data_IF_586501764264
#
_entry.id   IF_586501764264
#
_cell.length_a   1.000
_cell.length_b   1.000
_cell.length_c   1.000
_cell.angle_alpha   90.00
_cell.angle_beta   90.00
_cell.angle_gamma   90.00
#
_symmetry.space_group_name_H-M   'P 1'
#
loop_
_entity.id
_entity.type
_entity.pdbx_description
1 polymer ?
#
# COMPACT_ATOMS: atom_id res chain seq x y z
N UNK A 1 -3.22 20.88 -20.30
CA UNK A 1 -4.14 19.55 -19.52
C UNK A 1 -3.05 18.24 -19.03
N UNK A 2 -2.48 18.14 -18.53
CA UNK A 2 -1.94 16.98 -18.38
C UNK A 2 -1.22 16.38 -16.70
N UNK A 3 -2.02 16.58 -15.99
CA UNK A 3 -1.70 16.55 -14.16
C UNK A 3 -2.51 14.95 -13.72
N UNK A 4 -3.40 14.93 -14.32
CA UNK A 4 -4.20 14.03 -13.77
C UNK A 4 -3.83 12.47 -13.60
N UNK A 5 -2.90 12.05 -14.23
CA UNK A 5 -1.77 10.74 -13.99
C UNK A 5 -0.92 10.82 -12.45
N UNK A 6 -0.29 11.76 -12.94
CA UNK A 6 0.66 12.00 -11.28
C UNK A 6 0.07 11.85 -9.97
N UNK A 7 -1.55 12.92 -10.26
CA UNK A 7 -2.08 12.82 -9.02
C UNK A 7 -3.11 11.60 -8.69
N UNK A 8 -3.10 10.67 -9.33
CA UNK A 8 -3.82 9.53 -9.86
C UNK A 8 -3.17 8.43 -8.62
N UNK A 9 -1.89 8.15 -9.55
CA UNK A 9 -0.57 7.29 -8.58
C UNK A 9 -0.29 7.79 -7.12
N UNK A 10 -0.25 9.32 -7.16
CA UNK A 10 -0.27 9.59 -5.42
C UNK A 10 -1.05 9.70 -4.92
N UNK A 11 -2.40 9.14 -4.59
CA UNK A 11 -3.23 9.52 -3.96
C UNK A 11 -4.10 7.78 -4.35
N UNK A 12 -3.56 6.90 -4.95
CA UNK A 12 -3.64 5.53 -4.88
C UNK A 12 -2.12 4.79 -3.72
N UNK A 13 -0.89 5.68 -4.09
CA UNK A 13 0.26 5.26 -2.62
C UNK A 13 -0.39 5.51 -1.51
N UNK A 14 -1.14 6.32 -1.21
CA UNK A 14 -1.95 7.13 -0.22
C UNK A 14 -2.75 5.99 0.47
N UNK A 15 -3.87 5.30 -0.13
CA UNK A 15 -5.02 4.38 0.21
C UNK A 15 -4.16 3.19 0.08
N UNK A 16 -3.28 2.73 -0.32
CA UNK A 16 -2.83 1.60 -0.09
C UNK A 16 -2.08 1.55 1.48
N UNK A 17 -1.29 2.38 1.49
CA UNK A 17 -0.32 2.70 2.76
C UNK A 17 -1.25 3.09 3.91
N UNK A 18 -2.06 3.60 4.21
CA UNK A 18 -3.34 4.18 4.86
C UNK A 18 -4.00 2.67 5.32
N UNK A 19 -4.85 1.62 3.87
CA UNK A 19 -4.93 0.23 4.26
C UNK A 19 -4.54 -0.40 4.62
N UNK A 20 -3.21 -0.39 4.47
CA UNK A 20 -2.29 -1.98 5.14
C UNK A 20 -2.29 -1.11 6.77
N UNK A 21 -1.90 0.35 6.73
CA UNK A 21 -1.09 0.44 8.44
C UNK A 21 -3.09 0.52 9.42
N UNK A 22 -4.14 0.51 8.62
CA UNK A 22 -5.11 0.32 9.34
C UNK A 22 -5.17 -1.62 9.57
N UNK A 23 -4.89 -2.15 8.71
CA UNK A 23 -5.21 -3.78 9.24
C UNK A 23 -3.97 -3.80 9.92
N UNK A 24 -2.99 -3.51 9.88
CA UNK A 24 -2.08 -3.67 11.13
C UNK A 24 -2.26 -2.91 11.96
N UNK A 25 -3.01 -2.02 12.38
CA UNK A 25 -3.11 -1.51 13.68
C UNK A 25 -4.31 -2.45 14.36
N UNK A 26 -5.25 -3.68 13.24
CA UNK A 26 -6.23 -4.09 14.01
C UNK A 26 -5.85 -5.52 14.31
N UNK A 27 -4.60 -5.72 13.87
CA UNK A 27 -4.09 -6.92 15.38
C UNK A 27 -3.81 -7.23 16.51
N UNK A 28 -4.32 -7.80 16.97
CA UNK A 28 -4.36 -8.21 18.35
C UNK A 28 -2.86 -7.72 19.16
N UNK A 29 -1.80 -7.51 18.60
CA UNK A 29 -0.39 -7.22 18.71
C UNK A 29 0.09 -6.75 17.96
N UNK A 30 -0.27 -5.14 17.82
CA UNK A 30 0.03 -3.74 17.16
C UNK A 30 1.46 -3.63 16.92
N UNK A 31 1.72 -3.54 18.64
CA UNK A 31 2.97 -3.52 18.81
C UNK A 31 4.25 -4.11 18.10
N UNK A 32 4.10 -5.57 17.70
CA UNK A 32 4.77 -6.16 16.87
C UNK A 32 5.19 -5.50 15.20
N UNK A 33 3.96 -4.88 14.84
CA UNK A 33 4.09 -3.92 13.70
C UNK A 33 4.52 -2.58 13.87
N UNK A 34 4.90 -2.22 14.98
CA UNK A 34 5.75 -0.74 14.78
C UNK A 34 6.67 0.01 14.18
N UNK A 35 7.90 -1.41 13.65
CA UNK A 35 8.17 -0.76 13.02
C UNK A 35 7.28 -0.64 11.39
N UNK A 36 7.13 -1.29 10.94
CA UNK A 36 5.61 -1.06 9.89
C UNK A 36 4.90 -0.13 9.75
N UNK A 37 4.58 0.10 10.66
CA UNK A 37 3.69 1.28 10.75
C UNK A 37 4.11 2.89 10.78
N UNK A 38 5.47 2.73 11.43
CA UNK A 38 7.03 3.61 10.90
C UNK A 38 6.93 3.84 9.70
N UNK A 39 7.34 3.14 8.96
CA UNK A 39 7.64 3.15 7.87
C UNK A 39 6.83 3.24 7.10
N UNK A 40 5.22 2.88 6.66
CA UNK A 40 4.24 3.32 6.50
C UNK A 40 3.98 4.80 6.29
N UNK A 41 4.05 5.21 7.77
CA UNK A 41 3.72 6.28 8.23
C UNK A 41 4.86 7.73 7.03
N UNK A 42 6.31 7.43 7.40
CA UNK A 42 6.86 8.05 6.71
C UNK A 42 6.59 8.17 5.10
N UNK A 43 6.05 6.53 4.76
CA UNK A 43 5.80 6.49 2.94
C UNK A 43 4.90 7.60 2.80
N UNK A 44 3.63 7.48 3.45
CA UNK A 44 2.63 8.86 3.63
C UNK A 44 2.95 10.07 3.36
N UNK A 45 4.12 10.39 4.46
CA UNK A 45 4.93 11.88 4.48
C UNK A 45 5.05 12.24 3.45
N UNK A 46 6.21 11.44 2.89
CA UNK A 46 6.92 11.55 1.74
C UNK A 46 6.10 11.75 0.21
N UNK A 47 5.26 10.74 0.38
CA UNK A 47 4.34 10.99 -0.83
C UNK A 47 3.68 12.29 -1.02
N UNK A 48 3.01 12.79 0.23
CA UNK A 48 2.09 13.99 0.31
C UNK A 48 3.28 15.23 0.20
N UNK A 49 4.35 14.92 0.79
CA UNK A 49 5.21 16.55 0.58
C UNK A 49 5.91 16.40 -1.20
N UNK A 50 5.39 14.99 -1.58
CA UNK A 50 6.46 15.45 -3.11
C UNK A 50 7.32 15.07 -3.42
N UNK A 51 8.24 14.60 -2.25
CA UNK A 51 9.84 14.72 -1.69
C UNK A 51 10.13 13.10 -3.09
N UNK A 52 9.72 12.49 -3.09
CA UNK A 52 10.05 11.29 -5.01
C UNK A 52 8.74 10.66 -5.40
N UNK A 53 8.66 10.36 -6.39
CA UNK A 53 7.66 9.76 -7.07
C UNK A 53 7.20 8.77 -6.51
N UNK A 54 5.57 8.58 -6.48
CA UNK A 54 4.67 7.46 -5.98
C UNK A 54 5.25 6.19 -6.07
N UNK A 55 5.43 6.14 -6.93
CA UNK A 55 6.40 4.54 -7.49
C UNK A 55 7.78 3.94 -7.06
N UNK A 56 8.76 4.99 -6.59
CA UNK A 56 9.81 5.31 -5.73
C UNK A 56 9.52 4.76 -4.64
N UNK A 57 8.42 5.78 -4.07
CA UNK A 57 8.16 5.55 -2.92
C UNK A 57 7.27 4.06 -2.38
N UNK A 58 6.71 3.89 -3.23
CA UNK A 58 6.27 1.89 -3.00
C UNK A 58 7.14 1.08 -3.29
N UNK A 59 8.14 1.58 -3.82
CA UNK A 59 9.47 0.15 -4.16
C UNK A 59 10.13 0.45 -2.12
N UNK A 60 10.33 1.24 -2.15
CA UNK A 60 11.20 1.59 -0.89
C UNK A 60 10.50 1.39 0.08
N UNK A 61 8.71 1.63 0.53
CA UNK A 61 8.33 1.16 1.29
C UNK A 61 8.11 -0.82 1.54
N UNK A 62 7.87 -0.68 0.75
CA UNK A 62 7.75 -2.45 0.32
C UNK A 62 8.91 -3.71 0.33
N UNK A 63 10.48 -2.83 -0.10
CA UNK A 63 11.85 -3.15 0.13
C UNK A 63 11.66 -3.25 1.70
N UNK A 64 11.83 -2.31 2.44
CA UNK A 64 11.72 -2.21 4.17
C UNK A 64 10.70 -2.96 4.87
N UNK A 65 9.58 -2.88 4.67
CA UNK A 65 8.15 -4.48 4.66
C UNK A 65 9.25 -5.54 4.71
N UNK A 66 9.09 -5.84 3.37
CA UNK A 66 9.96 -7.50 3.25
C UNK A 66 10.90 -7.48 3.92
N UNK A 67 11.89 -6.79 4.24
CA UNK A 67 13.42 -6.91 4.84
C UNK A 67 12.71 -6.98 6.32
N UNK A 68 11.20 -6.27 7.21
CA UNK A 68 11.08 -6.89 8.37
C UNK A 68 10.42 -7.75 8.53
N UNK A 69 9.76 -8.12 7.96
CA UNK A 69 9.05 -9.62 7.57
C UNK A 69 9.66 -10.28 8.06
N UNK A 70 11.39 -10.69 7.64
CA UNK A 70 12.49 -11.72 7.70
C UNK A 70 12.98 -11.22 8.97
N UNK A 71 12.95 -10.58 9.29
CA UNK A 71 13.91 -9.93 10.94
C UNK A 71 12.76 -10.32 12.18
N UNK A 72 11.98 -9.67 11.84
CA UNK A 72 10.87 -9.71 13.37
C UNK A 72 9.87 -11.33 12.89
N UNK A 73 9.96 -12.05 11.88
CA UNK A 73 8.87 -13.12 11.58
C UNK A 73 7.27 -12.51 11.53
N UNK A 74 6.89 -11.69 11.31
CA UNK A 74 5.73 -10.92 11.24
C UNK A 74 4.93 -11.68 10.38
N UNK A 75 3.40 -12.12 10.58
CA UNK A 75 2.72 -12.90 9.57
C UNK A 75 1.35 -11.51 9.51
N UNK A 76 1.95 -11.20 7.90
CA UNK A 76 0.58 -10.97 7.56
C UNK A 76 -0.38 -11.95 7.09
N UNK A 77 -1.60 -11.42 7.43
CA UNK A 77 -3.32 -12.19 6.89
C UNK A 77 -2.99 -12.09 5.76
N UNK A 78 -3.86 -13.40 4.69
CA UNK A 78 -4.32 -13.06 3.11
C UNK A 78 -4.04 -11.77 2.68
N UNK A 79 -5.20 -11.07 2.95
CA UNK A 79 -5.60 -9.48 2.56
C UNK A 79 -4.17 -8.50 2.89
N UNK A 80 -3.95 -8.74 4.09
CA UNK A 80 -2.26 -7.62 4.34
C UNK A 80 -1.17 -7.96 2.84
N UNK A 81 -1.23 -9.21 2.53
CA UNK A 81 -0.61 -9.88 1.53
C UNK A 81 -1.00 -9.61 0.09
N UNK A 82 -2.09 -9.32 -0.17
CA UNK A 82 -2.77 -8.61 -1.42
C UNK A 82 -2.51 -7.21 -1.41
N UNK A 83 -2.67 -6.38 -0.29
CA UNK A 83 -2.02 -4.82 0.07
C UNK A 83 -0.70 -5.03 -0.40
N UNK A 84 0.53 -5.75 -0.01
CA UNK A 84 1.65 -5.43 -0.01
C UNK A 84 2.15 -6.23 -1.94
N UNK A 85 1.38 -7.15 -2.06
CA UNK A 85 1.38 -7.32 -3.61
C UNK A 85 1.33 -6.18 -4.49
N UNK A 86 0.14 -5.46 -4.21
CA UNK A 86 -0.12 -4.26 -4.52
C UNK A 86 0.57 -3.21 -4.61
N UNK A 87 0.97 -2.99 -3.72
CA UNK A 87 2.48 -1.81 -3.32
C UNK A 87 3.18 -2.13 -4.23
N UNK A 88 3.75 -3.42 -4.56
CA UNK A 88 4.68 -3.99 -5.68
C UNK A 88 4.72 -3.69 -6.62
N UNK A 89 3.43 -4.01 -7.11
CA UNK A 89 2.94 -3.62 -8.05
C UNK A 89 2.76 -1.71 -9.09
N UNK A 90 2.64 -1.31 -7.86
CA UNK A 90 2.58 0.26 -7.73
C UNK A 90 4.23 0.63 -8.48
N UNK A 91 4.99 -0.17 -7.52
CA UNK A 91 6.77 0.16 -7.36
C UNK A 91 6.84 -0.07 -8.92
N UNK A 92 6.50 -0.94 -9.86
CA UNK A 92 6.79 -1.67 -10.59
C UNK A 92 6.09 -1.01 -11.97
N UNK A 93 4.71 -0.77 -11.69
CA UNK A 93 3.66 -0.02 -12.59
C UNK A 93 3.97 1.43 -13.72
N UNK A 94 4.25 0.96 -14.84
CA UNK A 94 4.15 2.04 -16.14
C UNK A 94 2.95 2.05 -16.04
N UNK A 95 1.63 1.08 -15.59
CA UNK A 95 0.32 0.46 -16.24
C UNK A 95 -0.49 0.73 -15.29
N UNK A 96 -1.61 1.32 -15.53
CA UNK A 96 -2.56 1.85 -14.70
C UNK A 96 -3.14 0.72 -14.17
N UNK A 97 -3.46 0.15 -12.75
CA UNK A 97 -4.49 -0.63 -11.59
C UNK A 97 -5.88 -0.33 -12.10
N UNK A 98 -6.36 -0.80 -13.09
CA UNK A 98 -7.91 -0.86 -13.88
C UNK A 98 -8.11 -1.83 -13.09
N UNK A 99 -7.64 -2.97 -12.48
CA UNK A 99 -8.27 -4.42 -12.03
C UNK A 99 -8.45 -4.53 -10.36
N UNK A 100 -7.57 -3.58 -9.80
CA UNK A 100 -7.68 -4.21 -7.95
C UNK A 100 -8.97 -2.71 -7.96
N UNK A 101 -8.78 -1.87 -8.39
CA UNK A 101 -10.30 -1.31 -8.18
C UNK A 101 -11.71 -2.43 -8.62
N UNK A 102 -11.87 -3.35 -9.02
CA UNK A 102 -12.82 -4.55 -8.82
C UNK A 102 -12.53 -5.22 -7.63
N UNK A 103 -11.64 -5.42 -7.13
CA UNK A 103 -11.84 -6.02 -5.69
C UNK A 103 -12.24 -5.23 -4.32
N UNK A 104 -12.47 -4.29 -4.74
CA UNK A 104 -13.55 -3.17 -4.06
C UNK A 104 -15.28 -3.45 -4.44
N UNK A 105 -15.31 -3.72 -5.52
CA UNK A 105 -16.27 -3.27 -5.95
C UNK A 105 -17.19 -4.27 -6.24
N UNK A 106 -16.88 -5.59 -6.15
CA UNK A 106 -17.56 -7.23 -6.03
C UNK A 106 -18.38 -7.04 -4.68
N UNK A 107 -19.56 -5.89 -5.05
CA UNK A 107 -20.56 -6.21 -3.84
C UNK A 107 -22.13 -5.44 -4.43
N UNK A 108 -21.99 -6.26 -6.24
CA UNK A 108 -23.05 -6.39 -6.94
C UNK A 108 -23.51 -7.72 -7.04
N UNK A 109 -24.15 -7.70 -5.94
CA UNK A 109 -25.29 -8.96 -6.53
C UNK A 109 -26.21 -8.43 -7.61
N UNK A 110 -25.80 -9.63 -8.29
CA UNK A 110 -26.72 -9.68 -9.45
C UNK A 110 -27.89 -9.91 -9.12
N UNK A 111 -28.69 -9.14 -8.60
CA UNK A 111 -30.20 -8.73 -8.41
C UNK A 111 -30.96 -8.94 -10.15
N UNK A 112 -31.63 -9.99 -9.94
CA UNK A 112 -31.84 -10.20 -11.47
C UNK A 112 -33.00 -8.80 -12.13
#
# INVERSE_FOLDING_TARGET
>A
MTNTKSDYAKNQALDLFTRLQLSLQQHATPECYQYVLNILETGISKVKHNQQTPERQARVVYDQIASQVFVDKLHFTADENKILAAINELAHSQKGWGEFNMLGTTNTWPSQ
#
